data_IF_437747811126
#
_entry.id   IF_437747811126
#
_cell.length_a   1.000
_cell.length_b   1.000
_cell.length_c   1.000
_cell.angle_alpha   90.00
_cell.angle_beta   90.00
_cell.angle_gamma   90.00
#
_symmetry.space_group_name_H-M   'P 1'
#
loop_
_entity.id
_entity.type
_entity.pdbx_description
1 polymer ?
#
# COMPACT_ATOMS: atom_id res chain seq x y z
N UNK A 1 36.20 3.62 9.87
CA UNK A 1 34.59 3.01 9.62
C UNK A 1 34.46 3.14 8.54
N UNK A 2 34.17 2.22 7.80
CA UNK A 2 33.89 1.16 6.45
C UNK A 2 32.82 1.56 6.00
N UNK A 3 32.76 1.89 5.05
CA UNK A 3 32.02 2.84 4.42
C UNK A 3 30.81 1.59 3.45
N UNK A 4 31.78 0.94 3.20
CA UNK A 4 30.95 -0.44 2.40
C UNK A 4 30.23 -1.31 3.13
N UNK A 5 29.84 -1.34 4.38
CA UNK A 5 29.05 -2.03 4.76
C UNK A 5 27.42 -1.11 4.83
N UNK A 6 27.23 -0.06 4.18
CA UNK A 6 26.03 0.58 3.46
C UNK A 6 25.72 -0.37 2.38
N UNK A 7 24.93 -1.49 2.47
CA UNK A 7 24.66 -2.58 1.81
C UNK A 7 23.76 -1.51 0.26
N UNK A 8 23.91 -1.95 -0.95
CA UNK A 8 23.66 -1.50 -1.77
C UNK A 8 21.57 -1.45 -1.72
N UNK A 9 21.37 -0.35 -2.11
CA UNK A 9 19.71 -0.44 -1.84
C UNK A 9 19.52 -1.16 -2.55
N UNK A 10 18.75 -2.47 -2.69
CA UNK A 10 17.84 -3.33 -3.22
C UNK A 10 16.51 -2.48 -3.74
N UNK A 11 16.92 -2.02 -5.28
CA UNK A 11 15.96 -1.64 -5.56
C UNK A 11 14.26 -3.16 -5.73
N UNK A 12 13.42 -2.65 -5.09
CA UNK A 12 12.15 -3.60 -4.63
C UNK A 12 11.78 -4.49 -6.17
N UNK A 13 11.94 -5.74 -6.71
CA UNK A 13 11.44 -5.84 -7.69
C UNK A 13 9.87 -5.73 -7.89
N UNK A 14 9.48 -5.87 -9.21
CA UNK A 14 8.05 -5.44 -9.73
C UNK A 14 7.01 -6.63 -8.89
N UNK A 15 7.25 -8.21 -8.28
CA UNK A 15 6.59 -8.80 -7.21
C UNK A 15 6.55 -8.42 -6.05
N UNK A 16 8.20 -7.94 -5.76
CA UNK A 16 7.76 -7.26 -4.31
C UNK A 16 7.10 -6.18 -3.86
N UNK A 17 7.15 -5.04 -5.42
CA UNK A 17 6.31 -4.08 -4.69
C UNK A 17 4.46 -4.39 -4.97
N UNK A 18 4.18 -5.80 -5.59
CA UNK A 18 2.45 -5.81 -6.14
C UNK A 18 2.59 -6.59 -4.41
N UNK A 19 3.18 -7.81 -3.61
CA UNK A 19 3.11 -8.46 -3.03
C UNK A 19 3.24 -7.24 -1.33
N UNK A 20 4.20 -5.96 -1.83
CA UNK A 20 4.14 -5.33 -0.46
C UNK A 20 2.54 -4.33 -0.54
N UNK A 21 1.89 -3.96 -1.99
CA UNK A 21 0.61 -3.46 -2.21
C UNK A 21 -0.37 -4.35 -1.77
N UNK A 22 -0.57 -6.01 -1.95
CA UNK A 22 -1.23 -6.50 -1.47
C UNK A 22 -1.90 -6.20 -0.26
N UNK A 23 -0.31 -6.91 0.78
CA UNK A 23 -0.47 -6.89 2.19
C UNK A 23 -0.73 -5.56 2.60
N UNK A 24 -0.42 -4.19 2.13
CA UNK A 24 -1.14 -2.68 2.35
C UNK A 24 -2.81 -2.77 2.26
N UNK A 25 -3.18 -3.11 0.97
CA UNK A 25 -4.48 -3.56 1.05
C UNK A 25 -5.53 -3.74 2.31
N UNK A 26 -4.94 -5.38 2.69
CA UNK A 26 -5.35 -6.02 4.03
C UNK A 26 -5.38 -5.20 5.18
N UNK A 27 -3.87 -4.63 5.39
CA UNK A 27 -4.00 -4.04 6.36
C UNK A 27 -4.49 -2.97 6.63
N UNK A 28 -5.49 -2.04 5.73
CA UNK A 28 -5.70 -1.04 5.34
C UNK A 28 -7.37 -1.57 5.30
N UNK A 29 -7.97 -2.30 4.58
CA UNK A 29 -9.34 -3.28 5.04
C UNK A 29 -9.38 -3.29 7.10
N UNK A 30 -8.18 -3.69 7.36
CA UNK A 30 -8.62 -4.14 8.34
C UNK A 30 -8.67 -3.01 9.96
N UNK A 31 -7.73 -1.99 9.35
CA UNK A 31 -7.74 -0.63 10.03
C UNK A 31 -9.08 0.40 9.72
N UNK A 32 -9.47 -0.38 8.17
CA UNK A 32 -11.06 0.76 7.84
C UNK A 32 -12.50 -0.19 9.14
N UNK A 33 -12.05 -1.22 9.37
CA UNK A 33 -13.07 -2.14 9.88
C UNK A 33 -13.28 -2.19 11.40
N UNK A 34 -12.15 -1.56 11.93
CA UNK A 34 -11.53 -1.24 13.31
C UNK A 34 -12.46 -0.05 13.51
N UNK A 35 -11.52 0.92 12.69
CA UNK A 35 -12.31 2.36 12.65
C UNK A 35 -13.49 2.59 12.73
N UNK A 36 -14.13 1.81 11.89
CA UNK A 36 -15.44 1.74 11.84
C UNK A 36 -16.53 1.26 12.52
N UNK A 37 -15.87 0.06 13.65
CA UNK A 37 -16.95 -0.78 14.72
C UNK A 37 -17.09 0.68 15.58
N UNK A 38 -15.80 1.27 16.25
CA UNK A 38 -15.34 2.06 17.11
C UNK A 38 -16.10 3.36 16.42
N UNK A 39 -16.16 3.89 15.47
CA UNK A 39 -17.59 5.52 15.02
C UNK A 39 -18.78 4.67 15.34
N UNK A 40 -19.58 3.58 15.15
CA UNK A 40 -20.07 2.81 15.26
C UNK A 40 -20.79 2.69 16.70
N UNK A 41 -19.84 2.12 17.52
CA UNK A 41 -19.63 2.22 18.86
C UNK A 41 -20.13 3.64 19.68
N UNK A 42 -20.23 4.84 18.40
CA UNK A 42 -19.95 6.28 19.22
C UNK A 42 -18.83 6.53 19.42
N UNK A 43 -17.71 5.94 19.34
CA UNK A 43 -16.58 6.57 19.64
C UNK A 43 -15.69 7.45 18.66
N UNK A 44 -16.63 8.68 18.77
CA UNK A 44 -15.71 10.00 18.08
C UNK A 44 -14.56 10.34 18.11
N UNK A 45 -13.60 10.20 19.32
CA UNK A 45 -11.96 10.31 19.42
C UNK A 45 -11.61 10.58 17.76
N UNK A 46 -10.98 11.99 17.43
CA UNK A 46 -10.14 12.42 16.48
C UNK A 46 -9.63 11.64 15.89
N UNK A 47 -8.35 10.90 16.65
CA UNK A 47 -7.70 10.28 16.40
C UNK A 47 -8.39 8.71 15.72
N UNK A 48 -9.50 8.43 15.68
CA UNK A 48 -10.21 7.17 14.68
C UNK A 48 -10.90 7.65 13.51
N UNK A 49 -11.26 8.87 13.25
CA UNK A 49 -11.40 9.63 12.11
C UNK A 49 -9.94 9.70 11.30
N UNK A 50 -9.21 10.00 11.35
CA UNK A 50 -7.42 9.94 11.05
C UNK A 50 -6.86 8.50 10.80
N UNK A 51 -7.81 7.68 11.93
CA UNK A 51 -7.12 6.36 11.17
C UNK A 51 -8.08 5.64 10.24
N UNK A 52 -9.44 5.98 10.10
CA UNK A 52 -10.19 5.84 8.52
C UNK A 52 -9.44 6.60 7.79
N UNK A 53 -9.52 7.75 8.22
CA UNK A 53 -8.72 8.69 6.73
C UNK A 53 -7.14 8.03 6.19
N UNK A 54 -6.69 7.86 7.36
CA UNK A 54 -4.83 7.16 6.69
C UNK A 54 -5.67 5.69 6.01
N UNK A 55 -6.45 4.91 6.75
CA UNK A 55 -6.40 3.65 5.91
C UNK A 55 -7.48 3.75 4.85
N UNK A 56 -8.00 5.06 4.21
CA UNK A 56 -8.72 5.46 2.94
C UNK A 56 -7.34 5.38 2.08
N UNK A 57 -6.36 6.37 2.84
CA UNK A 57 -5.31 6.36 1.77
C UNK A 57 -5.00 5.41 1.58
N UNK A 58 -4.19 5.09 2.31
CA UNK A 58 -3.16 3.81 2.05
C UNK A 58 -3.66 3.16 0.89
N UNK A 59 -4.90 2.47 1.21
CA UNK A 59 -5.71 1.50 0.39
C UNK A 59 -5.46 2.17 -1.35
N UNK A 60 -6.03 3.47 -1.35
CA UNK A 60 -5.83 4.15 -3.18
C UNK A 60 -4.20 4.00 -3.29
N UNK A 61 -3.60 4.54 -2.09
CA UNK A 61 -1.81 4.14 -2.75
C UNK A 61 -1.66 2.84 -2.81
N UNK A 62 -1.90 1.67 -2.49
CA UNK A 62 -1.65 0.22 -3.42
C UNK A 62 -2.56 -0.11 -3.91
N UNK A 63 -3.60 0.28 -4.36
CA UNK A 63 -4.65 -0.20 -6.17
C UNK A 63 -3.60 1.04 -6.69
N UNK A 64 -3.15 2.31 -6.71
CA UNK A 64 -2.27 2.13 -7.59
C UNK A 64 -1.08 1.60 -8.35
N UNK A 65 -0.37 1.01 -6.82
CA UNK A 65 0.73 0.18 -7.02
C UNK A 65 0.34 -0.65 -8.45
N UNK A 66 -0.52 -1.16 -7.91
CA UNK A 66 -1.11 -3.01 -8.88
C UNK A 66 -1.79 -2.31 -10.18
N UNK A 67 -2.06 -1.11 -10.49
CA UNK A 67 -2.54 -0.59 -11.74
C UNK A 67 -1.35 0.17 -12.33
N UNK A 68 -0.39 0.39 -12.10
CA UNK A 68 0.82 0.70 -12.45
C UNK A 68 1.94 -0.52 -12.86
N UNK A 69 1.47 -1.23 -11.94
CA UNK A 69 2.40 -2.56 -12.36
C UNK A 69 1.59 -3.32 -13.53
N UNK A 70 0.34 -3.50 -13.70
CA UNK A 70 -0.56 -3.56 -15.25
C UNK A 70 -0.38 -2.76 -16.08
N UNK A 71 -0.50 -1.82 -16.01
CA UNK A 71 0.28 -0.56 -17.14
C UNK A 71 1.59 -1.11 -17.67
N UNK A 72 2.40 -1.65 -17.06
CA UNK A 72 3.99 -1.31 -17.12
C UNK A 72 3.73 -3.20 -17.72
N UNK A 73 3.09 -4.21 -17.35
CA UNK A 73 3.00 -5.41 -18.20
C UNK A 73 2.19 -5.40 -19.50
N UNK A 74 1.58 -4.40 -19.31
CA UNK A 74 1.14 -4.33 -20.98
C UNK A 74 1.65 -3.66 -21.93
N UNK A 75 2.52 -2.75 -21.13
CA UNK A 75 3.45 -1.76 -22.53
C UNK A 75 4.33 -2.74 -22.95
N UNK A 76 5.18 -3.33 -22.01
CA UNK A 76 6.33 -4.58 -21.96
C UNK A 76 5.39 -5.71 -23.60
N UNK A 77 4.36 -6.29 -23.28
CA UNK A 77 3.80 -7.07 -24.42
C UNK A 77 3.43 -6.11 -25.59
N UNK A 78 2.95 -4.90 -25.55
CA UNK A 78 2.75 -3.59 -27.08
C UNK A 78 4.19 -3.71 -27.59
N UNK A 79 5.35 -3.80 -26.73
CA UNK A 79 6.52 -4.13 -27.20
C UNK A 79 7.37 -4.71 -28.20
N UNK A 80 6.53 -5.95 -27.65
CA UNK A 80 6.58 -7.47 -27.78
C UNK A 80 6.14 -7.99 -29.19
N UNK A 81 4.81 -7.36 -29.17
CA UNK A 81 4.22 -7.41 -30.74
C UNK A 81 4.27 -6.41 -31.77
#
# INVERSE_FOLDING_TARGET
MDISALGTPRMPSLPDAQSSALAGLQGAQARADEAGAQLTAGNLDPAVVVSLSAAQNDFAANVKVMQAAQDNTKRVLDMLA
#
